data_IF_770224963851
#
_entry.id   IF_770224963851
#
_cell.length_a   1.000
_cell.length_b   1.000
_cell.length_c   1.000
_cell.angle_alpha   90.00
_cell.angle_beta   90.00
_cell.angle_gamma   90.00
#
_symmetry.space_group_name_H-M   'P 1'
#
loop_
_entity.id
_entity.type
_entity.pdbx_description
1 polymer ?
#
# COMPACT_ATOMS: atom_id res chain seq x y z
N UNK A 1 -42.55 -10.60 -1.90
CA UNK A 1 -42.04 -11.77 -1.15
C UNK A 1 -40.73 -12.98 -1.84
N UNK A 2 -39.56 -12.04 -1.79
CA UNK A 2 -38.46 -11.98 -2.31
C UNK A 2 -38.24 -13.50 -1.21
N UNK A 3 -38.22 -14.74 -1.08
CA UNK A 3 -37.49 -15.54 -0.26
C UNK A 3 -36.10 -15.31 -0.62
N UNK A 4 -35.13 -14.75 -0.53
CA UNK A 4 -33.81 -14.86 -0.87
C UNK A 4 -33.34 -16.12 0.20
N UNK A 5 -32.99 -16.61 -0.54
CA UNK A 5 -32.49 -18.47 -0.55
C UNK A 5 -31.06 -17.60 -0.04
N UNK A 6 -30.81 -17.48 1.38
CA UNK A 6 -29.73 -16.79 1.77
C UNK A 6 -28.35 -17.98 2.84
N UNK A 7 -28.49 -19.02 1.50
CA UNK A 7 -27.56 -20.38 2.07
C UNK A 7 -26.14 -20.91 0.40
N UNK A 8 -25.39 -22.03 1.06
CA UNK A 8 -24.60 -22.40 -0.04
C UNK A 8 -25.43 -22.99 -0.87
N UNK A 9 -26.74 -23.19 -0.79
CA UNK A 9 -27.41 -23.88 -1.99
C UNK A 9 -27.20 -22.79 -3.72
N UNK A 10 -27.47 -21.34 -3.27
CA UNK A 10 -27.46 -20.20 -3.81
C UNK A 10 -25.59 -19.87 -4.61
N UNK A 11 -24.89 -20.30 -3.32
CA UNK A 11 -23.11 -20.46 -4.53
C UNK A 11 -23.15 -21.55 -5.05
N UNK A 12 -23.56 -22.48 -5.01
CA UNK A 12 -23.61 -23.63 -6.05
C UNK A 12 -24.53 -23.58 -7.41
N UNK A 13 -25.77 -23.20 -7.39
CA UNK A 13 -27.03 -22.65 -8.39
C UNK A 13 -26.49 -21.53 -9.21
N UNK A 14 -25.28 -21.11 -8.86
CA UNK A 14 -25.10 -19.87 -9.41
C UNK A 14 -23.59 -20.03 -10.04
N UNK A 15 -22.82 -20.83 -9.79
CA UNK A 15 -21.57 -21.48 -10.37
C UNK A 15 -21.88 -22.67 -11.56
N UNK A 16 -22.85 -23.30 -11.32
CA UNK A 16 -23.48 -24.23 -12.17
C UNK A 16 -24.46 -23.92 -13.53
N UNK A 17 -24.87 -22.88 -12.80
CA UNK A 17 -26.58 -21.63 -14.06
C UNK A 17 -25.34 -21.60 -15.06
N UNK A 18 -26.09 -21.47 -16.12
CA UNK A 18 -26.22 -20.65 -17.29
C UNK A 18 -25.85 -19.78 -17.31
N UNK A 19 -24.87 -18.71 -17.30
CA UNK A 19 -24.72 -17.13 -17.28
C UNK A 19 -24.90 -16.52 -18.79
N UNK A 20 -25.83 -15.90 -18.67
CA UNK A 20 -26.16 -14.84 -20.38
C UNK A 20 -25.73 -13.84 -19.66
N UNK A 21 -24.50 -13.47 -20.06
CA UNK A 21 -23.81 -12.09 -19.39
C UNK A 21 -24.50 -11.24 -21.32
N UNK A 22 -24.76 -9.76 -20.86
CA UNK A 22 -25.09 -8.60 -21.45
C UNK A 22 -23.68 -8.12 -22.30
N UNK A 23 -23.40 -7.72 -23.60
CA UNK A 23 -22.19 -6.82 -23.92
C UNK A 23 -22.02 -5.27 -23.13
N UNK A 24 -22.30 -5.28 -22.52
CA UNK A 24 -22.26 -4.15 -21.82
C UNK A 24 -20.92 -4.15 -21.09
N UNK A 25 -19.84 -3.53 -22.04
CA UNK A 25 -18.37 -3.54 -21.16
C UNK A 25 -18.29 -2.04 -20.28
N UNK A 26 -17.17 -2.56 -19.46
CA UNK A 26 -16.79 -0.98 -18.41
C UNK A 26 -16.67 -0.09 -19.67
N UNK A 27 -15.43 -0.25 -20.99
CA UNK A 27 -15.01 0.50 -21.33
C UNK A 27 -16.29 1.31 -22.49
N UNK A 28 -17.52 1.04 -21.99
CA UNK A 28 -18.56 2.27 -22.70
C UNK A 28 -18.34 3.46 -22.24
N UNK A 29 -18.16 3.32 -20.51
CA UNK A 29 -18.13 4.44 -19.60
C UNK A 29 -16.87 5.80 -19.80
N UNK A 30 -17.87 6.92 -19.44
CA UNK A 30 -16.19 7.77 -19.94
C UNK A 30 -15.30 7.50 -18.46
N UNK A 31 -13.48 7.47 -18.97
CA UNK A 31 -12.86 7.14 -17.79
C UNK A 31 -12.85 8.68 -17.25
N UNK A 32 -12.62 8.90 -15.96
CA UNK A 32 -12.28 10.16 -15.51
C UNK A 32 -10.83 10.22 -15.48
N UNK A 33 -10.59 11.72 -15.54
CA UNK A 33 -9.01 12.07 -15.07
C UNK A 33 -8.63 12.28 -13.65
N UNK A 34 -7.99 11.85 -12.88
CA UNK A 34 -7.67 11.70 -11.22
C UNK A 34 -8.28 13.36 -10.78
N UNK A 35 -7.68 14.57 -11.45
CA UNK A 35 -8.33 15.75 -10.93
C UNK A 35 -9.91 16.00 -10.92
N UNK A 36 -10.63 15.69 -12.25
CA UNK A 36 -11.76 15.67 -12.61
C UNK A 36 -12.44 14.61 -11.20
N UNK A 37 -11.97 13.41 -11.06
CA UNK A 37 -12.29 12.89 -10.29
C UNK A 37 -12.55 13.38 -8.96
N UNK A 38 -11.45 13.73 -8.10
CA UNK A 38 -11.59 14.52 -7.11
C UNK A 38 -12.30 15.74 -7.08
N UNK A 39 -12.82 16.40 -7.85
CA UNK A 39 -13.14 17.39 -8.12
C UNK A 39 -14.83 17.37 -7.79
N UNK A 40 -15.16 16.19 -8.84
CA UNK A 40 -16.67 15.65 -8.41
C UNK A 40 -17.11 15.42 -7.37
N UNK A 41 -15.97 14.65 -6.26
CA UNK A 41 -16.69 13.82 -5.09
C UNK A 41 -16.83 14.85 -4.30
N UNK A 42 -15.48 15.75 -4.39
CA UNK A 42 -16.07 17.28 -3.36
C UNK A 42 -17.30 17.80 -3.68
N UNK A 43 -17.54 17.71 -5.13
CA UNK A 43 -18.58 18.63 -5.15
C UNK A 43 -19.89 17.44 -5.12
N UNK A 44 -20.03 16.64 -4.57
CA UNK A 44 -20.72 15.57 -4.67
C UNK A 44 -21.87 15.90 -3.31
N UNK A 45 -22.86 15.78 -3.13
CA UNK A 45 -23.52 16.04 -1.69
C UNK A 45 -23.16 14.70 -1.12
N UNK A 46 -23.07 14.82 0.61
CA UNK A 46 -23.13 13.57 1.21
C UNK A 46 -24.01 13.63 2.05
N UNK A 47 -24.37 12.29 1.89
CA UNK A 47 -26.20 12.52 2.00
C UNK A 47 -25.88 11.30 3.71
N UNK A 48 -26.73 12.07 4.44
CA UNK A 48 -26.98 11.62 5.87
C UNK A 48 -25.81 12.19 6.70
N UNK A 49 -25.55 13.15 6.65
CA UNK A 49 -24.65 13.81 7.38
C UNK A 49 -24.73 14.11 8.94
N UNK A 50 -25.95 14.76 9.18
CA UNK A 50 -26.18 14.54 10.73
C UNK A 50 -26.17 13.46 11.58
N UNK A 51 -27.08 12.16 10.41
CA UNK A 51 -26.85 11.35 11.20
C UNK A 51 -25.56 10.29 11.28
N UNK A 52 -24.97 10.37 10.74
CA UNK A 52 -23.69 10.06 10.88
C UNK A 52 -22.33 10.65 11.81
N UNK A 53 -22.66 11.94 12.21
CA UNK A 53 -22.57 12.59 13.16
C UNK A 53 -23.01 12.55 14.31
N UNK A 54 -24.53 12.16 14.30
CA UNK A 54 -25.19 11.66 16.17
C UNK A 54 -24.48 10.30 16.44
N UNK A 55 -24.56 9.18 15.17
CA UNK A 55 -23.56 8.07 15.05
C UNK A 55 -22.15 7.78 15.78
N UNK A 56 -21.65 8.99 15.17
CA UNK A 56 -20.14 9.05 15.85
C UNK A 56 -20.11 9.78 17.08
N UNK A 57 -21.39 10.42 17.67
CA UNK A 57 -21.19 10.68 18.83
C UNK A 57 -21.58 9.66 20.20
N UNK A 58 -22.23 8.95 19.50
CA UNK A 58 -23.09 7.37 20.54
C UNK A 58 -21.55 6.48 20.60
N UNK A 59 -21.00 6.75 19.18
CA UNK A 59 -19.84 6.08 19.58
C UNK A 59 -18.55 6.65 20.27
N UNK A 60 -18.10 7.65 20.83
CA UNK A 60 -17.64 8.34 21.72
C UNK A 60 -18.04 7.73 23.19
N UNK A 61 -19.25 7.77 23.27
CA UNK A 61 -19.85 7.68 24.40
C UNK A 61 -19.42 6.26 25.55
N UNK A 62 -19.16 5.40 24.27
CA UNK A 62 -18.20 4.11 24.60
C UNK A 62 -16.98 4.26 25.05
N UNK A 63 -16.07 5.21 24.89
CA UNK A 63 -14.65 5.38 24.94
C UNK A 63 -14.30 5.01 26.44
N UNK A 64 -15.00 4.81 27.65
CA UNK A 64 -14.84 4.71 29.08
C UNK A 64 -14.53 3.39 28.82
N UNK A 65 -15.58 2.62 28.13
CA UNK A 65 -15.37 1.08 27.92
C UNK A 65 -13.90 0.30 27.57
N UNK A 66 -13.91 1.09 25.92
CA UNK A 66 -13.06 0.51 25.79
C UNK A 66 -11.44 0.66 26.32
N UNK A 67 -11.55 1.86 27.49
CA UNK A 67 -10.16 2.11 28.12
C UNK A 67 -9.85 1.18 29.32
N UNK A 68 -11.04 0.84 29.97
CA UNK A 68 -11.36 -0.06 31.17
C UNK A 68 -11.14 -1.86 30.33
N UNK A 69 -11.82 -2.26 29.30
CA UNK A 69 -10.84 -2.73 28.50
C UNK A 69 -9.84 -3.75 28.28
N UNK A 70 -9.27 -2.39 27.70
CA UNK A 70 -7.94 -2.43 27.71
C UNK A 70 -7.27 -2.44 29.20
N UNK A 71 -7.10 -2.03 29.95
CA UNK A 71 -6.49 -1.85 31.24
C UNK A 71 -6.99 -3.24 31.96
N UNK A 72 -7.97 -4.07 31.49
CA UNK A 72 -8.26 -4.77 31.73
C UNK A 72 -6.88 -6.41 31.70
N UNK A 73 -6.16 -6.00 29.80
CA UNK A 73 -5.57 -7.37 29.70
C UNK A 73 -6.45 -7.44 28.14
N UNK A 74 -7.46 -7.05 27.92
CA UNK A 74 -7.86 -7.11 26.63
C UNK A 74 -7.82 -6.05 25.45
N UNK A 75 -7.75 -6.92 24.28
CA UNK A 75 -6.98 -6.09 22.93
C UNK A 75 -8.10 -5.79 22.49
N UNK A 76 -8.58 -4.73 21.73
CA UNK A 76 -10.17 -4.39 21.02
C UNK A 76 -9.75 -4.17 19.63
N UNK A 77 -10.79 -4.97 18.82
CA UNK A 77 -10.62 -5.24 17.35
C UNK A 77 -12.14 -4.74 16.72
N UNK A 78 -11.99 -3.53 16.15
CA UNK A 78 -12.98 -2.88 15.52
C UNK A 78 -13.16 -3.34 13.95
N UNK A 79 -14.74 -3.15 13.66
CA UNK A 79 -15.03 -3.97 12.45
C UNK A 79 -16.19 -3.69 12.13
N UNK A 80 -16.91 -3.05 11.28
CA UNK A 80 -17.66 -2.17 10.58
C UNK A 80 -17.67 -1.86 9.53
N UNK A 81 -18.57 -1.04 8.67
CA UNK A 81 -18.94 -0.40 7.78
C UNK A 81 -18.77 1.36 8.11
N UNK A 82 -17.46 1.61 6.63
CA UNK A 82 -17.13 3.04 6.66
C UNK A 82 -15.51 3.02 7.45
N UNK A 83 -14.64 4.20 7.16
CA UNK A 83 -13.32 4.50 8.00
C UNK A 83 -13.68 4.23 9.60
N UNK A 84 -12.68 4.10 10.25
CA UNK A 84 -12.97 3.93 11.54
C UNK A 84 -11.52 5.13 12.21
N UNK A 85 -10.76 5.14 10.77
CA UNK A 85 -9.51 5.81 11.61
C UNK A 85 -9.94 6.97 12.41
N UNK A 86 -10.44 7.65 12.12
CA UNK A 86 -10.75 9.01 12.78
C UNK A 86 -11.67 8.66 14.23
N UNK A 87 -12.36 8.09 14.02
CA UNK A 87 -13.05 7.69 15.47
C UNK A 87 -12.16 6.93 16.41
N UNK A 88 -10.85 6.00 16.10
CA UNK A 88 -10.22 5.36 16.41
C UNK A 88 -8.38 6.64 16.88
N UNK A 89 -8.00 7.52 16.50
CA UNK A 89 -7.36 8.49 16.24
C UNK A 89 -8.09 9.38 17.41
N UNK A 90 -9.36 9.81 17.64
CA UNK A 90 -9.80 10.76 18.56
C UNK A 90 -9.66 9.54 20.02
N UNK A 91 -10.26 8.43 19.99
CA UNK A 91 -10.08 7.46 21.05
C UNK A 91 -8.81 7.25 21.79
N UNK A 92 -7.98 7.15 20.82
CA UNK A 92 -6.33 7.15 21.18
C UNK A 92 -6.05 8.70 21.72
N UNK A 93 -6.41 9.97 21.50
CA UNK A 93 -6.19 11.09 21.68
C UNK A 93 -6.55 11.29 23.28
N UNK A 94 -8.02 11.46 23.46
CA UNK A 94 -8.68 11.77 24.41
C UNK A 94 -8.63 10.78 25.90
N UNK A 95 -8.41 9.06 25.40
CA UNK A 95 -8.17 8.15 26.51
C UNK A 95 -7.33 7.57 26.32
N UNK A 96 -6.14 7.72 25.49
CA UNK A 96 -4.65 7.08 25.99
C UNK A 96 -3.75 7.79 26.09
N UNK A 97 -3.77 8.75 27.36
CA UNK A 97 -2.79 9.70 27.85
C UNK A 97 -1.91 9.30 28.47
N UNK A 98 -1.66 8.03 29.15
CA UNK A 98 -0.85 7.51 30.35
C UNK A 98 0.14 6.94 30.12
N UNK A 99 0.72 6.88 28.58
CA UNK A 99 1.44 6.13 28.09
C UNK A 99 1.83 6.53 26.68
N UNK A 100 3.09 6.07 26.40
CA UNK A 100 3.53 6.14 24.32
C UNK A 100 2.81 5.70 24.24
N UNK A 101 2.06 6.39 22.80
CA UNK A 101 1.27 6.03 21.50
C UNK A 101 1.84 6.00 20.62
N UNK A 102 1.35 4.48 19.73
CA UNK A 102 1.89 4.48 18.80
C UNK A 102 0.73 4.14 17.31
N UNK A 103 0.82 4.64 16.03
CA UNK A 103 -0.24 4.71 15.74
C UNK A 103 0.35 4.12 14.28
N UNK A 104 0.15 3.20 13.63
CA UNK A 104 0.19 2.15 12.82
C UNK A 104 -0.47 2.42 12.07
N UNK A 105 0.00 2.78 10.63
CA UNK A 105 -1.51 3.02 9.18
C UNK A 105 -0.99 1.67 8.63
N UNK A 106 -2.14 0.55 8.40
CA UNK A 106 -1.84 -0.58 7.95
C UNK A 106 -1.95 -0.55 6.22
N UNK A 107 -2.80 0.15 6.09
CA UNK A 107 -3.21 0.39 4.48
C UNK A 107 -1.64 1.12 3.58
N UNK A 108 -0.94 1.58 4.05
CA UNK A 108 -0.30 2.25 3.39
C UNK A 108 1.47 0.67 2.72
N UNK A 109 1.56 0.96 1.45
CA UNK A 109 1.76 -0.82 1.18
C UNK A 109 3.37 -0.30 0.51
N UNK A 110 4.04 0.63 1.73
CA UNK A 110 5.55 0.52 1.86
C UNK A 110 5.83 -0.07 3.65
N UNK A 111 4.84 -0.12 4.49
CA UNK A 111 4.89 -0.84 6.01
C UNK A 111 5.19 -1.88 5.66
N UNK A 112 6.86 -2.21 6.59
CA UNK A 112 7.16 -3.09 6.91
C UNK A 112 7.20 -3.60 8.86
N UNK A 113 6.56 -4.97 9.21
CA UNK A 113 7.14 -4.91 10.63
C UNK A 113 8.21 -4.52 11.29
N UNK A 114 9.19 -4.24 10.02
CA UNK A 114 10.74 -3.84 11.20
C UNK A 114 10.80 -2.59 11.37
N UNK A 115 10.14 -1.78 10.94
CA UNK A 115 9.74 -0.06 10.94
C UNK A 115 8.58 -0.12 11.86
N UNK A 116 7.89 -0.57 12.32
CA UNK A 116 7.06 -1.05 13.67
C UNK A 116 7.41 -0.69 14.82
N UNK A 117 8.70 -2.34 14.54
CA UNK A 117 9.43 -2.29 15.65
C UNK A 117 10.69 -1.26 15.92
N UNK A 118 10.96 -0.97 15.24
CA UNK A 118 12.23 0.43 15.18
C UNK A 118 11.11 1.25 15.91
N UNK A 119 10.26 1.87 15.40
CA UNK A 119 9.58 2.83 16.04
C UNK A 119 9.48 2.65 17.36
N UNK A 120 8.79 1.72 17.80
CA UNK A 120 8.85 1.37 19.15
C UNK A 120 9.99 1.03 19.79
N UNK A 121 11.11 1.03 19.58
CA UNK A 121 12.60 1.15 20.03
C UNK A 121 12.85 1.96 19.94
N UNK A 122 12.91 2.92 19.00
CA UNK A 122 13.99 4.31 18.93
C UNK A 122 13.19 5.52 19.21
N UNK A 123 11.66 4.96 19.17
CA UNK A 123 10.79 6.31 18.91
C UNK A 123 9.94 6.51 20.59
N UNK A 124 9.63 4.99 21.00
CA UNK A 124 8.83 5.83 22.21
C UNK A 124 9.97 4.88 23.46
N UNK A 125 10.94 4.03 23.07
CA UNK A 125 11.74 3.52 24.19
C UNK A 125 12.56 4.21 24.21
N UNK A 126 13.08 5.16 23.26
CA UNK A 126 14.52 5.85 23.14
C UNK A 126 15.84 4.76 23.01
N UNK A 127 15.64 3.51 23.23
CA UNK A 127 16.70 2.40 23.28
C UNK A 127 17.30 2.17 21.79
N UNK A 128 18.71 1.80 21.70
CA UNK A 128 18.45 1.48 20.50
C UNK A 128 18.40 -0.14 19.90
N UNK A 129 17.63 -0.38 19.23
CA UNK A 129 16.91 -1.28 18.61
C UNK A 129 17.47 -2.50 18.61
N UNK A 130 17.30 -3.43 18.98
CA UNK A 130 17.91 -4.87 18.68
C UNK A 130 18.51 -5.09 17.07
N UNK A 131 19.41 -5.28 16.55
CA UNK A 131 19.72 -5.52 14.93
C UNK A 131 19.44 -7.31 14.79
N UNK A 132 18.97 -8.19 15.78
CA UNK A 132 18.82 -9.01 15.18
C UNK A 132 17.84 -9.83 14.65
N UNK A 133 16.69 -10.85 14.78
CA UNK A 133 15.66 -11.30 13.55
C UNK A 133 14.79 -10.75 14.56
N UNK A 134 13.58 -10.44 13.74
CA UNK A 134 12.35 -9.85 14.00
C UNK A 134 12.40 -10.47 15.78
N UNK A 135 12.04 -11.84 16.37
CA UNK A 135 11.26 -12.14 17.18
C UNK A 135 12.22 -11.82 18.36
N UNK A 136 13.41 -11.95 18.12
CA UNK A 136 14.54 -11.11 19.15
C UNK A 136 14.37 -9.77 19.39
N UNK A 137 13.81 -9.08 18.00
CA UNK A 137 13.31 -7.82 18.51
C UNK A 137 12.12 -7.88 19.47
N UNK A 138 11.06 -8.69 19.30
CA UNK A 138 10.02 -8.29 19.58
C UNK A 138 10.05 -8.79 21.32
N UNK A 139 10.83 -10.18 21.38
CA UNK A 139 11.08 -10.78 22.97
C UNK A 139 12.15 -9.39 24.04
N UNK A 140 12.61 -8.69 23.23
CA UNK A 140 13.37 -7.98 23.51
C UNK A 140 12.24 -6.38 23.98
N UNK A 141 11.37 -6.01 23.40
CA UNK A 141 9.98 -5.14 23.95
C UNK A 141 9.22 -5.86 24.85
N UNK A 142 9.31 -7.08 24.34
CA UNK A 142 8.13 -7.51 25.98
C UNK A 142 9.02 -7.76 27.07
N UNK A 143 10.24 -7.80 26.91
CA UNK A 143 11.21 -8.30 28.57
C UNK A 143 11.27 -6.57 28.90
N UNK A 144 11.43 -5.75 28.22
CA UNK A 144 11.53 -4.64 28.80
C UNK A 144 10.30 -4.00 29.30
N UNK A 145 9.32 -4.16 28.43
CA UNK A 145 7.87 -4.13 29.85
C UNK A 145 7.57 -4.74 31.01
N UNK A 146 8.25 -6.15 31.07
CA UNK A 146 8.42 -6.66 32.16
C UNK A 146 9.36 -6.57 33.10
N UNK A 147 10.06 -5.98 32.76
CA UNK A 147 11.08 -5.29 33.89
C UNK A 147 10.13 -4.57 34.91
N UNK A 148 11.05 -4.35 36.35
CA UNK A 148 10.60 -3.36 36.99
C UNK A 148 10.74 -1.38 36.79
N UNK A 149 12.07 -1.70 36.20
CA UNK A 149 12.87 -0.42 35.94
C UNK A 149 12.77 0.13 34.41
N UNK A 150 11.58 0.47 34.48
CA UNK A 150 10.79 1.12 33.32
C UNK A 150 10.48 2.35 33.21
N UNK A 151 10.77 3.39 32.34
CA UNK A 151 10.26 4.78 32.50
C UNK A 151 8.87 4.65 32.30
N UNK A 152 7.57 3.88 31.57
CA UNK A 152 6.49 3.72 31.42
C UNK A 152 5.90 2.58 31.34
N UNK A 153 4.37 2.76 32.26
CA UNK A 153 4.11 1.40 32.68
C UNK A 153 3.07 0.84 31.89
N UNK A 154 2.77 1.49 30.64
CA UNK A 154 2.25 1.21 29.30
C UNK A 154 2.34 1.47 28.09
N UNK A 155 2.57 0.58 27.04
CA UNK A 155 2.48 1.22 25.49
C UNK A 155 1.00 0.63 24.71
N UNK A 156 0.64 1.61 24.43
CA UNK A 156 -0.09 1.67 23.68
C UNK A 156 -0.20 1.89 22.01
N UNK A 157 -0.83 1.07 21.37
CA UNK A 157 -0.33 0.28 19.67
C UNK A 157 -1.59 0.50 19.03
N UNK A 158 -2.27 1.49 17.99
CA UNK A 158 -3.18 1.81 17.36
C UNK A 158 -2.77 0.75 15.73
N UNK A 159 -3.57 0.12 15.60
CA UNK A 159 -3.22 -0.75 14.02
C UNK A 159 -4.25 -0.12 13.03
N UNK A 160 -4.76 0.68 12.27
CA UNK A 160 -5.65 1.23 11.51
C UNK A 160 -5.35 -0.31 10.06
N UNK A 161 -6.36 -0.61 10.13
CA UNK A 161 -6.02 -2.05 8.51
C UNK A 161 -4.86 -2.87 9.38
N UNK A 162 -5.74 -3.37 9.98
CA UNK A 162 -4.64 -4.47 10.99
C UNK A 162 -4.30 -5.62 9.61
N UNK A 163 -5.54 -5.69 8.88
CA UNK A 163 -5.29 -6.69 7.62
C UNK A 163 -5.07 -6.05 6.14
N UNK A 164 -4.53 -5.06 6.75
CA UNK A 164 -3.95 -4.03 5.26
C UNK A 164 -2.76 -5.42 4.50
N UNK A 165 -2.24 -4.95 2.93
CA UNK A 165 -1.81 -6.43 2.10
C UNK A 165 -0.29 -6.64 2.80
N UNK A 166 0.45 -5.74 3.43
CA UNK A 166 1.53 -5.82 3.92
C UNK A 166 2.04 -6.68 5.36
N UNK A 167 0.89 -6.26 6.19
CA UNK A 167 0.49 -6.81 7.40
C UNK A 167 -0.04 -8.56 7.72
N UNK A 168 -0.72 -8.91 6.55
CA UNK A 168 -1.18 -10.15 6.32
C UNK A 168 -0.44 -11.05 6.64
N UNK A 169 1.02 -10.98 6.26
CA UNK A 169 2.27 -12.17 6.18
C UNK A 169 2.17 -12.47 7.61
N UNK A 170 2.23 -14.01 7.93
CA UNK A 170 2.00 -14.83 9.22
C UNK A 170 3.31 -14.39 9.84
N UNK A 171 4.59 -13.85 9.04
CA UNK A 171 5.47 -13.61 10.50
C UNK A 171 5.06 -11.68 11.15
N UNK A 172 4.04 -10.96 10.44
CA UNK A 172 4.07 -10.27 10.81
C UNK A 172 2.79 -10.15 11.54
N UNK A 173 1.57 -10.96 11.85
CA UNK A 173 1.02 -10.81 12.63
C UNK A 173 1.50 -12.19 13.80
N UNK A 174 2.25 -13.00 13.64
CA UNK A 174 2.77 -13.50 14.71
C UNK A 174 3.64 -12.27 15.69
N UNK A 175 4.32 -11.79 15.18
CA UNK A 175 5.17 -11.16 16.20
C UNK A 175 4.04 -10.06 16.73
N UNK A 176 3.23 -9.46 16.03
CA UNK A 176 2.41 -8.69 16.95
C UNK A 176 1.34 -9.25 17.91
N UNK A 177 1.14 -10.46 17.50
CA UNK A 177 0.47 -11.71 18.64
C UNK A 177 1.55 -11.24 19.59
N UNK A 178 2.63 -11.77 19.41
CA UNK A 178 3.34 -11.61 20.92
C UNK A 178 3.63 -10.51 21.57
N UNK A 179 3.86 -9.28 21.07
CA UNK A 179 3.48 -8.08 21.32
C UNK A 179 2.27 -7.89 22.78
N UNK A 180 0.48 -7.91 21.92
CA UNK A 180 -0.48 -8.31 22.06
C UNK A 180 -0.51 -9.16 23.73
N UNK A 181 0.35 -9.90 24.16
CA UNK A 181 0.21 -10.85 24.95
C UNK A 181 1.19 -10.58 26.37
N UNK A 182 2.00 -9.44 25.89
CA UNK A 182 2.46 -8.46 27.24
C UNK A 182 1.42 -7.91 27.65
N UNK A 183 1.13 -8.12 28.97
CA UNK A 183 0.17 -7.31 30.18
C UNK A 183 0.84 -6.07 29.75
N UNK A 184 1.74 -5.09 29.75
CA UNK A 184 1.65 -3.46 29.76
C UNK A 184 1.63 -3.05 28.20
N UNK A 185 1.30 -4.19 27.28
CA UNK A 185 1.32 -3.71 25.77
C UNK A 185 -0.46 -3.86 25.20
N UNK A 186 -1.11 -2.80 24.89
CA UNK A 186 -2.43 -2.97 24.81
C UNK A 186 -2.63 -2.71 23.05
N UNK A 187 -3.10 -3.23 22.41
CA UNK A 187 -3.49 -3.20 20.88
C UNK A 187 -4.68 -3.14 20.33
N UNK A 188 -4.63 -2.07 19.91
CA UNK A 188 -6.34 -1.39 19.37
C UNK A 188 -6.46 -1.14 17.89
N UNK A 189 -7.17 -2.27 17.28
CA UNK A 189 -6.94 -2.87 15.81
C UNK A 189 -8.20 -2.43 15.00
N UNK A 190 -8.64 -1.87 13.84
CA UNK A 190 -9.40 -1.75 13.05
C UNK A 190 -9.10 -3.14 12.06
N UNK A 191 -10.40 -3.60 11.62
CA UNK A 191 -10.37 -4.77 10.59
C UNK A 191 -11.59 -4.08 9.20
N UNK A 192 -11.75 -4.60 8.04
CA UNK A 192 -12.17 -3.66 7.25
C UNK A 192 -12.45 -5.39 6.04
N UNK A 193 -11.49 -6.06 6.04
CA UNK A 193 -12.15 -7.39 5.10
C UNK A 193 -12.73 -8.22 5.76
N UNK A 194 -13.60 -8.69 5.01
CA UNK A 194 -14.59 -10.06 5.25
C UNK A 194 -14.03 -11.09 6.10
N UNK A 195 -12.93 -11.73 5.05
CA UNK A 195 -12.15 -12.91 5.61
C UNK A 195 -10.84 -12.70 6.67
N UNK A 196 -10.89 -11.16 7.26
CA UNK A 196 -9.65 -10.90 8.28
C UNK A 196 -9.75 -11.89 9.12
N UNK A 197 -10.96 -12.55 9.88
CA UNK A 197 -10.90 -13.79 10.83
C UNK A 197 -10.37 -14.71 10.67
N UNK A 198 -9.97 -15.24 9.12
CA UNK A 198 -8.69 -16.22 8.42
C UNK A 198 -7.51 -15.95 8.49
N UNK A 199 -7.24 -15.08 9.13
CA UNK A 199 -5.80 -14.46 9.59
C UNK A 199 -5.04 -15.21 10.93
N UNK A 200 -5.83 -15.52 11.77
CA UNK A 200 -5.67 -15.87 13.07
C UNK A 200 -6.27 -17.69 13.10
N UNK A 201 -5.12 -18.22 13.65
CA UNK A 201 -5.47 -19.45 14.09
C UNK A 201 -5.63 -19.42 15.35
N UNK A 202 -5.70 -20.28 16.44
CA UNK A 202 -5.96 -20.77 17.96
C UNK A 202 -5.03 -20.00 18.82
N UNK A 203 -3.79 -20.34 18.52
CA UNK A 203 -2.91 -19.88 18.72
C UNK A 203 -2.56 -18.36 19.23
N UNK A 204 -2.79 -17.63 17.86
CA UNK A 204 -2.86 -16.53 17.79
C UNK A 204 -4.10 -15.34 18.39
N UNK A 205 -5.42 -16.47 18.17
CA UNK A 205 -6.44 -15.53 18.60
C UNK A 205 -6.45 -15.65 20.44
N UNK A 206 -5.79 -16.53 20.93
CA UNK A 206 -5.70 -17.00 22.45
C UNK A 206 -4.83 -15.46 23.14
N UNK A 207 -3.33 -15.46 22.10
CA UNK A 207 -2.33 -13.94 22.73
C UNK A 207 -3.07 -12.51 22.15
N UNK A 208 -3.97 -12.44 20.88
CA UNK A 208 -4.41 -11.63 20.98
C UNK A 208 -5.33 -11.11 21.77
N UNK A 209 -6.22 -12.05 22.54
CA UNK A 209 -7.17 -12.05 23.26
C UNK A 209 -8.41 -10.84 22.97
N UNK A 210 -8.69 -11.13 21.56
CA UNK A 210 -9.46 -9.68 21.45
C UNK A 210 -11.01 -9.63 21.69
N UNK A 211 -11.39 -8.23 22.03
CA UNK A 211 -12.80 -8.06 22.56
C UNK A 211 -13.54 -7.39 20.89
N UNK A 212 -14.17 -7.14 20.18
CA UNK A 212 -14.94 -7.15 19.15
C UNK A 212 -16.16 -6.03 19.32
N UNK A 213 -15.97 -5.08 18.82
CA UNK A 213 -16.46 -4.11 18.62
C UNK A 213 -16.86 -3.49 17.32
N UNK A 214 -18.10 -3.43 17.34
CA UNK A 214 -19.23 -2.85 16.13
C UNK A 214 -18.55 -1.46 15.99
N UNK A 215 -17.82 -0.99 14.80
CA UNK A 215 -18.08 0.28 14.71
C UNK A 215 -17.99 1.04 13.28
N UNK A 216 -19.49 0.58 13.00
CA UNK A 216 -20.07 1.20 11.82
C UNK A 216 -20.29 2.76 11.82
N UNK A 217 -19.37 3.54 11.17
CA UNK A 217 -19.35 4.51 10.98
C UNK A 217 -19.70 5.49 9.40
N UNK A 218 -19.73 4.43 8.64
CA UNK A 218 -20.42 5.13 7.31
C UNK A 218 -19.28 5.94 6.15
N UNK A 219 -18.47 6.23 6.69
CA UNK A 219 -16.99 7.57 6.81
C UNK A 219 -16.39 7.09 5.27
N UNK A 220 -16.08 7.59 4.48
CA UNK A 220 -15.65 7.81 3.36
C UNK A 220 -14.38 6.83 3.29
N UNK A 221 -13.57 5.82 2.80
CA UNK A 221 -12.26 5.65 3.12
C UNK A 221 -11.42 6.53 2.00
N UNK A 222 -11.59 7.13 1.67
CA UNK A 222 -10.63 7.82 0.66
C UNK A 222 -9.31 8.04 1.18
N UNK A 223 -8.77 7.73 2.62
CA UNK A 223 -7.33 7.91 2.83
C UNK A 223 -6.81 6.60 2.42
N UNK A 224 -7.69 5.69 2.92
CA UNK A 224 -7.24 3.95 3.09
C UNK A 224 -7.17 3.68 1.44
N UNK A 225 -8.08 4.20 0.22
CA UNK A 225 -7.76 3.52 -0.82
C UNK A 225 -7.27 4.65 -1.66
N UNK A 226 -6.22 5.70 -1.08
CA UNK A 226 -5.73 6.76 -1.77
C UNK A 226 -4.48 6.22 -2.60
N UNK A 227 -3.90 4.66 -2.33
CA UNK A 227 -3.09 4.15 -2.45
C UNK A 227 -3.41 2.79 -3.24
N UNK A 228 -4.68 1.92 -3.38
CA UNK A 228 -4.88 1.53 -4.18
C UNK A 228 -6.12 1.98 -5.55
N UNK A 229 -6.15 1.24 -6.76
CA UNK A 229 -6.21 1.78 -7.66
C UNK A 229 -7.60 1.36 -7.99
N UNK A 230 -8.27 3.13 -8.34
CA UNK A 230 -9.42 3.57 -8.12
C UNK A 230 -9.95 2.75 -9.94
N UNK A 231 -10.35 1.99 -10.10
CA UNK A 231 -11.22 1.28 -11.10
C UNK A 231 -11.64 2.13 -12.27
N UNK A 232 -12.02 3.48 -11.71
CA UNK A 232 -12.38 4.64 -12.72
C UNK A 232 -11.52 5.50 -13.15
N UNK A 233 -10.23 5.48 -12.49
CA UNK A 233 -9.34 6.63 -12.34
C UNK A 233 -8.40 6.11 -13.64
N UNK A 234 -7.65 6.25 -14.77
CA UNK A 234 -6.63 6.07 -15.75
C UNK A 234 -5.41 5.56 -14.77
N UNK A 235 -5.49 3.78 -14.38
CA UNK A 235 -4.26 3.48 -13.84
C UNK A 235 -3.49 2.91 -14.77
N UNK A 236 -3.09 4.36 -15.53
CA UNK A 236 -1.13 4.15 -15.46
C UNK A 236 -0.97 3.77 -14.78
N UNK A 237 -0.43 2.45 -14.25
CA UNK A 237 0.58 2.43 -13.20
C UNK A 237 1.70 3.33 -13.31
N UNK A 238 2.26 4.23 -12.54
CA UNK A 238 2.85 5.69 -12.11
C UNK A 238 4.23 5.72 -12.81
N UNK A 239 3.69 5.40 -14.17
CA UNK A 239 4.69 5.24 -15.23
C UNK A 239 4.16 5.08 -16.92
N UNK A 240 3.27 5.35 -16.71
CA UNK A 240 2.48 5.19 -17.97
C UNK A 240 2.26 6.18 -19.08
N UNK A 241 2.47 6.60 -20.47
CA UNK A 241 2.98 7.12 -21.39
C UNK A 241 2.81 8.62 -20.65
N UNK A 242 1.57 8.88 -20.21
CA UNK A 242 1.48 10.52 -19.56
C UNK A 242 2.14 10.93 -18.28
N UNK A 243 2.90 10.10 -17.38
CA UNK A 243 3.75 10.21 -16.35
C UNK A 243 5.28 9.82 -16.86
N UNK A 244 5.24 9.60 -17.81
CA UNK A 244 6.31 9.32 -18.50
C UNK A 244 6.82 10.67 -19.46
N UNK A 245 5.49 11.17 -20.09
CA UNK A 245 6.09 12.48 -20.53
C UNK A 245 6.06 13.64 -19.57
N UNK A 246 5.37 13.86 -18.51
CA UNK A 246 5.30 15.07 -17.27
C UNK A 246 6.85 14.85 -17.22
N UNK A 247 7.37 13.43 -17.02
CA UNK A 247 8.75 13.30 -16.14
C UNK A 247 9.62 13.89 -17.57
N UNK A 248 9.72 13.29 -18.41
CA UNK A 248 10.42 14.36 -19.76
C UNK A 248 10.52 15.18 -20.49
N UNK A 249 9.22 16.30 -20.10
CA UNK A 249 9.02 17.64 -19.92
C UNK A 249 10.18 18.18 -19.23
N UNK A 250 10.63 18.06 -17.96
CA UNK A 250 11.12 18.22 -16.77
C UNK A 250 12.42 18.34 -17.00
N UNK A 251 12.84 16.95 -18.18
CA UNK A 251 14.31 16.71 -18.18
C UNK A 251 15.34 17.54 -18.85
N UNK A 252 16.52 17.51 -19.41
CA UNK A 252 17.62 18.13 -19.95
C UNK A 252 16.56 17.42 -21.79
N UNK A 253 17.40 18.41 -22.62
CA UNK A 253 17.78 18.06 -23.67
C UNK A 253 18.20 16.86 -24.00
N UNK A 254 19.34 16.84 -23.39
CA UNK A 254 20.33 15.69 -23.29
C UNK A 254 19.81 14.27 -23.06
N UNK A 255 19.25 14.55 -21.34
CA UNK A 255 18.57 13.64 -21.27
C UNK A 255 17.47 12.96 -21.80
N UNK A 256 16.70 13.72 -22.52
CA UNK A 256 15.26 12.88 -23.47
C UNK A 256 16.38 12.36 -24.69
N UNK A 257 17.31 12.81 -24.82
CA UNK A 257 18.54 12.37 -26.01
C UNK A 257 18.35 10.97 -25.99
N UNK A 258 18.97 10.97 -24.76
CA UNK A 258 19.62 9.68 -24.40
C UNK A 258 18.42 8.51 -23.79
N UNK A 259 17.43 8.80 -23.27
CA UNK A 259 15.72 8.06 -23.42
C UNK A 259 15.70 7.88 -25.00
N UNK A 260 15.91 8.75 -25.77
CA UNK A 260 15.26 8.84 -27.23
C UNK A 260 15.82 7.05 -27.96
N UNK A 261 17.40 7.55 -27.87
CA UNK A 261 18.04 6.74 -28.16
C UNK A 261 17.45 5.06 -27.37
N UNK A 262 17.27 4.91 -26.56
CA UNK A 262 17.18 3.42 -26.13
C UNK A 262 15.00 2.92 -26.72
N UNK A 263 14.47 4.02 -26.40
CA UNK A 263 13.40 3.69 -27.04
C UNK A 263 12.79 3.38 -28.85
N UNK A 264 13.88 4.12 -29.12
CA UNK A 264 14.37 4.06 -31.10
C UNK A 264 14.81 2.20 -31.38
N UNK A 265 15.52 2.12 -29.87
CA UNK A 265 15.91 0.61 -30.23
C UNK A 265 15.30 -0.41 -29.68
N UNK A 266 14.28 -0.25 -28.54
CA UNK A 266 13.16 -0.92 -28.37
C UNK A 266 12.33 -1.32 -29.33
N UNK A 267 11.90 0.03 -29.92
CA UNK A 267 10.64 -0.15 -31.08
C UNK A 267 11.32 -1.00 -32.28
N UNK A 268 12.57 -1.09 -32.52
CA UNK A 268 13.46 -1.54 -33.53
C UNK A 268 13.26 -2.93 -33.53
N UNK A 269 13.50 -3.86 -32.00
CA UNK A 269 13.85 -4.94 -31.76
C UNK A 269 12.13 -5.83 -30.83
N UNK A 270 11.08 -4.53 -31.26
CA UNK A 270 10.43 -5.19 -31.08
C UNK A 270 9.16 -5.66 -31.93
N UNK A 271 9.81 -4.51 -33.33
CA UNK A 271 9.27 -4.75 -34.54
C UNK A 271 9.59 -6.21 -35.22
N UNK A 272 10.90 -6.54 -34.87
CA UNK A 272 11.33 -7.57 -35.66
C UNK A 272 11.20 -8.60 -34.80
N UNK A 273 10.56 -9.07 -33.63
CA UNK A 273 10.20 -9.82 -32.77
C UNK A 273 8.79 -10.31 -32.70
N UNK A 274 8.01 -9.48 -33.62
CA UNK A 274 6.55 -9.29 -33.60
C UNK A 274 6.13 -9.68 -32.08
N UNK A 275 6.51 -8.70 -30.96
CA UNK A 275 6.22 -8.81 -30.04
C UNK A 275 4.76 -7.95 -29.59
N UNK A 276 4.07 -8.12 -29.01
CA UNK A 276 2.67 -7.23 -28.74
C UNK A 276 2.43 -6.72 -27.14
N UNK A 277 3.30 -7.30 -26.44
CA UNK A 277 3.23 -6.66 -25.52
C UNK A 277 4.13 -5.84 -24.71
N UNK A 278 4.10 -5.63 -23.74
CA UNK A 278 5.13 -4.74 -22.61
C UNK A 278 6.95 -5.32 -22.85
N UNK A 279 7.75 -3.82 -23.25
CA UNK A 279 9.20 -4.47 -23.14
C UNK A 279 9.73 -5.03 -22.09
N UNK A 280 10.45 -6.02 -22.63
CA UNK A 280 10.83 -7.30 -21.48
C UNK A 280 12.77 -7.07 -21.79
N UNK A 281 13.19 -7.81 -20.91
CA UNK A 281 14.70 -8.48 -20.99
C UNK A 281 15.22 -8.30 -22.80
N UNK A 282 14.04 -9.08 -23.41
CA UNK A 282 14.76 -9.40 -24.75
C UNK A 282 15.07 -8.95 -25.95
N UNK A 283 14.04 -7.31 -25.41
CA UNK A 283 14.32 -6.24 -26.61
C UNK A 283 15.52 -4.88 -25.41
N UNK A 284 15.73 -5.50 -24.49
CA UNK A 284 17.27 -4.36 -23.16
C UNK A 284 18.13 -4.36 -23.99
N UNK A 285 18.75 -2.75 -23.82
CA UNK A 285 19.92 -2.91 -24.19
C UNK A 285 21.10 -3.00 -23.11
N UNK A 286 22.49 -3.91 -23.38
CA UNK A 286 23.88 -3.48 -22.58
C UNK A 286 24.42 -1.87 -22.21
N UNK A 287 24.74 -2.24 -20.99
CA UNK A 287 25.21 -0.49 -20.64
C UNK A 287 26.47 -0.69 -21.41
N UNK A 288 26.68 -1.42 -22.10
CA UNK A 288 28.33 -0.92 -22.99
C UNK A 288 27.77 -0.50 -24.51
N UNK A 289 27.05 -1.05 -24.92
CA UNK A 289 25.94 -0.55 -26.20
C UNK A 289 25.42 0.59 -25.93
N UNK A 290 24.87 0.54 -24.70
CA UNK A 290 23.65 1.67 -24.61
C UNK A 290 24.86 2.89 -24.69
N UNK A 291 25.59 3.23 -24.03
CA UNK A 291 27.14 3.64 -23.71
C UNK A 291 27.23 4.34 -25.26
N UNK A 292 28.07 3.63 -25.88
CA UNK A 292 28.51 3.72 -27.00
C UNK A 292 27.28 4.37 -28.49
N UNK A 293 25.92 4.01 -27.68
CA UNK A 293 24.57 4.72 -28.93
C UNK A 293 24.82 6.17 -28.60
N UNK A 294 24.53 6.43 -27.04
CA UNK A 294 24.36 7.77 -26.49
C UNK A 294 26.02 8.44 -26.92
N UNK A 295 26.79 7.94 -27.08
CA UNK A 295 28.00 8.48 -27.09
C UNK A 295 28.26 9.37 -29.05
N UNK A 296 27.68 8.21 -30.05
CA UNK A 296 27.29 8.40 -30.87
C UNK A 296 26.65 9.69 -31.57
N UNK A 297 25.36 9.62 -31.17
CA UNK A 297 24.43 10.68 -30.58
C UNK A 297 24.85 12.03 -29.61
N UNK A 298 26.11 12.45 -29.75
CA UNK A 298 26.64 13.09 -28.44
C UNK A 298 25.51 13.47 -27.70
N UNK A 299 25.08 12.86 -26.99
CA UNK A 299 24.00 13.22 -25.59
C UNK A 299 24.75 12.85 -23.90
N UNK A 300 26.17 12.24 -24.53
CA UNK A 300 26.49 12.14 -23.30
C UNK A 300 28.54 12.52 -23.04
N UNK A 301 28.95 13.02 -22.64
CA UNK A 301 30.53 13.70 -22.86
C UNK A 301 31.49 12.64 -21.55
N UNK A 302 30.88 11.85 -20.65
CA UNK A 302 31.80 11.07 -19.78
C UNK A 302 30.84 9.73 -19.15
N UNK A 303 31.37 8.74 -19.14
CA UNK A 303 30.81 7.52 -18.31
C UNK A 303 30.14 7.86 -17.07
N UNK A 304 30.43 8.70 -16.38
CA UNK A 304 29.96 9.50 -14.64
C UNK A 304 28.57 10.08 -15.28
N UNK A 305 28.43 10.89 -16.60
CA UNK A 305 27.43 11.82 -16.83
C UNK A 305 26.42 10.41 -17.38
N UNK A 306 26.38 9.41 -18.15
CA UNK A 306 25.40 8.55 -18.36
C UNK A 306 24.90 8.22 -17.31
N UNK A 307 25.46 7.36 -16.25
CA UNK A 307 25.13 6.42 -14.83
C UNK A 307 24.71 7.49 -13.96
N UNK A 308 24.50 8.78 -13.99
CA UNK A 308 24.13 9.48 -13.05
C UNK A 308 22.29 10.05 -13.93
N UNK A 309 22.12 10.23 -15.30
CA UNK A 309 21.08 9.92 -16.10
C UNK A 309 20.46 8.79 -15.53
N UNK A 310 21.02 7.79 -16.11
CA UNK A 310 20.08 6.44 -15.74
C UNK A 310 19.92 6.31 -14.49
N UNK A 311 20.41 7.01 -13.07
CA UNK A 311 19.86 6.93 -12.13
C UNK A 311 18.70 7.78 -11.76
N UNK A 312 18.66 8.93 -12.42
CA UNK A 312 17.59 9.56 -12.47
C UNK A 312 16.13 8.86 -13.13
N UNK A 313 16.71 8.27 -14.37
CA UNK A 313 15.81 7.28 -14.99
C UNK A 313 14.63 5.68 -14.13
N UNK A 314 15.87 5.83 -13.36
CA UNK A 314 15.40 4.73 -12.75
C UNK A 314 14.27 4.88 -10.94
N UNK A 315 15.05 6.02 -11.06
CA UNK A 315 14.74 7.39 -9.81
C UNK A 315 13.34 7.47 -10.03
N UNK A 316 12.54 7.71 -11.53
CA UNK A 316 11.44 7.93 -11.88
C UNK A 316 10.79 6.75 -12.58
N UNK A 317 11.09 5.69 -12.20
CA UNK A 317 10.76 4.40 -12.80
C UNK A 317 10.54 4.37 -14.74
N UNK A 318 11.19 5.43 -15.25
CA UNK A 318 10.97 5.38 -16.40
C UNK A 318 11.68 4.06 -17.44
N UNK A 319 12.89 3.69 -16.67
CA UNK A 319 13.65 2.49 -17.16
C UNK A 319 13.74 1.32 -16.20
N UNK A 320 13.17 0.20 -16.60
CA UNK A 320 13.49 -0.80 -15.45
C UNK A 320 15.47 -1.60 -15.77
N UNK A 321 15.83 -2.33 -14.95
CA UNK A 321 16.85 -2.49 -14.45
C UNK A 321 17.01 -4.16 -14.73
N UNK A 322 17.47 -5.13 -15.15
CA UNK A 322 17.68 -6.43 -14.86
C UNK A 322 19.09 -7.00 -15.13
N UNK A 323 19.56 -7.85 -14.00
CA UNK A 323 20.78 -8.29 -14.17
C UNK A 323 21.10 -9.89 -14.44
N UNK A 324 21.58 -10.16 -15.95
CA UNK A 324 21.48 -11.29 -16.50
C UNK A 324 22.76 -11.99 -14.94
N UNK A 325 22.47 -13.28 -15.90
CA UNK A 325 23.75 -14.70 -14.63
C UNK A 325 25.00 -14.35 -15.11
N UNK A 326 25.64 -13.29 -16.21
CA UNK A 326 26.60 -13.39 -16.26
C UNK A 326 27.45 -12.04 -15.77
N UNK A 327 26.36 -11.59 -15.11
CA UNK A 327 26.95 -10.10 -14.32
C UNK A 327 26.30 -8.66 -15.02
N UNK A 328 25.87 -8.96 -16.09
CA UNK A 328 25.31 -7.99 -17.32
C UNK A 328 24.28 -6.97 -17.18
N UNK A 329 24.00 -5.77 -16.75
CA UNK A 329 22.65 -4.93 -16.67
C UNK A 329 22.23 -4.58 -17.96
N UNK A 330 21.38 -5.12 -18.04
CA UNK A 330 20.43 -5.05 -18.89
C UNK A 330 18.94 -3.78 -18.38
N UNK A 331 18.95 -2.61 -19.64
CA UNK A 331 17.90 -1.53 -19.50
C UNK A 331 17.33 -1.77 -20.56
N UNK A 332 16.14 -1.57 -20.19
CA UNK A 332 14.58 -1.64 -21.31
C UNK A 332 13.59 -0.52 -20.31
N UNK A 333 12.38 -0.28 -21.19
CA UNK A 333 11.63 0.45 -21.12
C UNK A 333 10.36 -0.44 -20.92
N UNK A 334 9.38 -0.47 -19.86
CA UNK A 334 8.48 -1.08 -19.51
C UNK A 334 7.24 -0.93 -19.78
N UNK A 335 7.00 0.03 -21.41
CA UNK A 335 6.11 0.28 -22.23
C UNK A 335 5.44 -0.43 -23.32
N UNK A 336 4.19 -0.34 -23.44
CA UNK A 336 3.69 -1.15 -24.95
C UNK A 336 4.14 -0.44 -25.92
N UNK A 337 4.39 -0.92 -26.78
CA UNK A 337 5.21 -0.70 -28.26
C UNK A 337 4.20 0.75 -28.67
N UNK A 338 2.52 0.63 -28.87
CA UNK A 338 1.49 1.84 -29.20
C UNK A 338 1.77 2.70 -28.53
N UNK A 339 2.60 2.85 -26.98
CA UNK A 339 2.52 3.90 -26.12
C UNK A 339 4.00 4.64 -26.48
N UNK A 340 4.93 3.69 -26.74
CA UNK A 340 6.37 4.37 -27.01
C UNK A 340 6.39 5.28 -27.98
N UNK A 341 5.84 4.70 -29.07
CA UNK A 341 5.68 5.34 -30.19
C UNK A 341 5.32 7.07 -30.38
N UNK A 342 4.04 6.52 -29.39
CA UNK A 342 3.46 7.89 -29.27
C UNK A 342 4.19 8.92 -28.39
N UNK A 343 5.26 8.28 -27.48
CA UNK A 343 5.97 9.61 -26.93
C UNK A 343 7.15 9.52 -27.46
N UNK A 344 8.29 9.20 -28.84
CA UNK A 344 8.84 8.49 -29.12
C UNK A 344 8.16 10.23 -30.98
N UNK A 345 7.34 10.19 -30.68
CA UNK A 345 6.43 10.96 -32.23
C UNK A 345 6.59 12.34 -31.16
N UNK A 346 6.12 12.57 -30.28
CA UNK A 346 6.27 14.08 -29.58
C UNK A 346 7.38 14.59 -28.99
N UNK A 347 8.69 13.54 -28.93
CA UNK A 347 9.98 14.13 -28.65
C UNK A 347 10.67 14.46 -29.60
N UNK A 348 10.32 14.44 -30.72
CA UNK A 348 10.63 15.35 -32.35
C UNK A 348 10.22 16.64 -32.52
#
# INVERSE_FOLDING_TARGET
MFVEQEGYERYFQDLHGSSKTSNNTLSKLQVLEPQEFHHILQAAPKKHQEEIAVLSEMHKQHFPQWFFELHSGFNLAFYGYGSKRNLLNEFAQSALTDGPLIVVNGFFPSISIKDILLKITAGALGTTGSTGSIQDHVQFICDYFASEDRDYESLYIVVHNLDGPNLRNERTQTALSMLANANNIHLVASVDHLNAGLLWDNVKATRFNWIWHDATTFDDYLVETSFENSLLVRTGELGGARGAKFVLDSLTSNARGVFKILAEHQLMEMGIQNMEGRGNETVGLTYSQYYQKCREGFFVSSDLALRTELTEFRDHKLISTKKNLDGTELFFIPLDQSTLVSIVEELN
#
